data_IF_606995340777
#
_entry.id   IF_606995340777
#
_cell.length_a   1.000
_cell.length_b   1.000
_cell.length_c   1.000
_cell.angle_alpha   90.00
_cell.angle_beta   90.00
_cell.angle_gamma   90.00
#
_symmetry.space_group_name_H-M   'P 1'
#
loop_
_entity.id
_entity.type
_entity.pdbx_description
1 polymer ?
#
# COMPACT_ATOMS: atom_id res chain seq x y z
N UNK A 1 -6.85 -8.04 -10.41
CA UNK A 1 -8.24 -7.75 -10.21
C UNK A 1 -7.60 -7.03 -8.83
N UNK A 2 -8.13 -5.74 -7.90
CA UNK A 2 -7.79 -4.99 -7.09
C UNK A 2 -8.70 -6.24 -5.80
N UNK A 3 -7.75 -6.65 -5.04
CA UNK A 3 -8.49 -7.15 -3.69
C UNK A 3 -8.33 -5.96 -2.24
N UNK A 4 -9.03 -5.10 -2.46
CA UNK A 4 -8.94 -3.90 -2.02
C UNK A 4 -10.17 -3.69 -0.91
N UNK A 5 -10.55 -4.02 0.32
CA UNK A 5 -11.83 -3.07 1.07
C UNK A 5 -11.61 -1.94 1.95
N UNK A 6 -12.29 -0.65 1.45
CA UNK A 6 -12.46 0.23 2.02
C UNK A 6 -13.62 0.24 2.63
N UNK A 7 -13.96 0.03 3.63
CA UNK A 7 -15.66 -0.19 4.62
C UNK A 7 -16.55 0.72 4.70
N UNK A 8 -17.78 0.55 4.18
CA UNK A 8 -18.44 2.07 3.88
C UNK A 8 -17.65 3.33 5.24
N UNK A 9 -18.20 2.67 6.19
CA UNK A 9 -17.82 3.54 7.78
C UNK A 9 -16.03 4.13 7.15
N UNK A 10 -15.10 3.45 6.51
CA UNK A 10 -14.15 4.43 6.10
C UNK A 10 -14.34 5.13 4.88
N UNK A 11 -15.36 4.93 4.16
CA UNK A 11 -15.49 5.52 2.88
C UNK A 11 -16.19 6.90 3.47
N UNK A 12 -17.24 6.86 4.48
CA UNK A 12 -17.58 8.26 4.87
C UNK A 12 -16.72 9.37 5.74
N UNK A 13 -16.00 8.50 6.35
CA UNK A 13 -14.77 9.21 7.22
C UNK A 13 -13.61 9.80 6.48
N UNK A 14 -13.39 9.35 5.33
CA UNK A 14 -12.36 9.78 4.08
C UNK A 14 -12.97 10.73 3.78
N UNK A 15 -14.33 10.52 3.12
CA UNK A 15 -15.56 11.68 2.60
C UNK A 15 -15.15 13.29 3.24
N UNK A 16 -15.24 12.95 4.50
CA UNK A 16 -15.71 14.26 5.50
C UNK A 16 -13.81 15.07 5.96
N UNK A 17 -12.57 13.96 5.72
CA UNK A 17 -11.40 14.35 5.37
C UNK A 17 -11.14 15.09 4.53
N UNK A 18 -11.46 14.66 3.51
CA UNK A 18 -11.52 15.29 1.97
C UNK A 18 -12.44 16.76 1.72
N UNK A 19 -13.47 16.91 2.15
CA UNK A 19 -14.22 17.83 1.96
C UNK A 19 -13.48 19.08 2.77
N UNK A 20 -12.78 18.85 4.24
CA UNK A 20 -12.02 19.45 5.08
C UNK A 20 -10.97 20.61 4.31
N UNK A 21 -10.58 19.62 3.05
CA UNK A 21 -9.12 19.91 1.93
C UNK A 21 -9.77 21.29 0.98
N UNK A 22 -11.07 21.35 0.89
CA UNK A 22 -11.58 23.04 -0.08
C UNK A 22 -10.76 22.63 -1.61
N UNK A 23 -10.78 21.27 -1.90
CA UNK A 23 -10.54 20.92 -3.15
C UNK A 23 -11.28 20.11 -3.94
N UNK A 24 -11.90 20.41 -4.91
CA UNK A 24 -13.11 19.93 -5.90
C UNK A 24 -12.15 18.76 -6.86
N UNK A 25 -12.49 17.47 -6.89
CA UNK A 25 -12.05 16.38 -7.39
C UNK A 25 -11.25 15.70 -6.52
N UNK A 26 -10.74 16.30 -5.65
CA UNK A 26 -10.11 15.36 -4.25
C UNK A 26 -10.40 14.06 -4.05
N UNK A 27 -9.43 13.13 -4.30
CA UNK A 27 -9.42 11.93 -3.85
C UNK A 27 -8.14 11.27 -2.83
N UNK A 28 -8.60 9.94 -2.43
CA UNK A 28 -7.28 9.40 -1.75
C UNK A 28 -6.57 8.46 -2.94
N UNK A 29 -5.05 8.38 -2.62
CA UNK A 29 -4.14 7.50 -3.45
C UNK A 29 -3.73 6.49 -2.15
N UNK A 30 -4.08 5.19 -2.42
CA UNK A 30 -3.48 3.92 -1.47
C UNK A 30 -2.07 3.33 -1.94
N UNK A 31 -1.20 3.53 -1.06
CA UNK A 31 0.47 2.39 -2.04
C UNK A 31 0.81 2.22 -0.84
N UNK A 32 1.90 1.13 -1.19
CA UNK A 32 3.18 0.69 -0.20
C UNK A 32 4.20 1.75 -0.66
N UNK A 33 4.94 2.02 0.73
CA UNK A 33 6.28 2.37 0.70
C UNK A 33 7.64 1.50 0.86
N UNK A 34 8.61 1.57 0.12
CA UNK A 34 9.18 0.57 0.13
C UNK A 34 9.14 -1.12 0.01
N UNK A 35 7.85 -1.34 -1.20
CA UNK A 35 7.42 -2.35 -0.90
C UNK A 35 8.45 -3.90 -1.23
N UNK A 36 7.72 -4.81 -0.69
CA UNK A 36 8.86 -6.33 -0.95
C UNK A 36 10.18 -6.36 0.22
N UNK A 37 10.01 -4.91 1.26
CA UNK A 37 11.38 -4.91 2.45
C UNK A 37 10.08 -4.97 3.97
N UNK A 38 10.88 -5.66 4.64
CA UNK A 38 10.50 -5.61 6.15
C UNK A 38 10.35 -3.82 6.49
N UNK A 39 10.71 -3.13 5.08
CA UNK A 39 10.46 -1.61 5.98
C UNK A 39 9.19 -1.12 5.35
N UNK A 40 8.31 -2.03 4.85
CA UNK A 40 6.92 -1.95 3.96
C UNK A 40 6.18 -1.12 4.42
N UNK A 41 5.41 0.15 4.15
CA UNK A 41 4.48 0.66 5.19
C UNK A 41 3.20 1.00 4.01
N UNK A 42 2.03 0.61 4.53
CA UNK A 42 0.84 0.93 3.31
C UNK A 42 0.44 2.26 4.17
N UNK A 43 0.52 3.04 3.16
CA UNK A 43 0.13 4.63 3.29
C UNK A 43 -1.32 4.87 2.37
N UNK A 44 -2.29 6.00 2.95
CA UNK A 44 -3.02 6.90 2.13
C UNK A 44 -2.63 8.08 1.93
N UNK A 45 -3.04 8.47 1.09
CA UNK A 45 -2.49 10.35 0.92
C UNK A 45 -3.47 10.90 0.08
N UNK A 46 -3.64 12.27 0.44
CA UNK A 46 -4.93 12.93 -0.58
C UNK A 46 -4.05 12.97 -1.71
N UNK A 47 -4.99 12.80 -3.18
CA UNK A 47 -4.54 13.63 -4.76
C UNK A 47 -5.57 13.91 -4.53
N UNK A 48 -4.71 15.19 -4.88
CA UNK A 48 -5.43 16.58 -5.78
C UNK A 48 -5.81 16.54 -7.19
N UNK A 49 -6.70 16.94 -8.38
CA UNK A 49 -6.59 16.45 -9.79
C UNK A 49 -5.16 16.80 -10.08
N UNK A 50 -4.77 15.77 -10.88
CA UNK A 50 -3.44 16.01 -11.57
C UNK A 50 -2.15 15.57 -10.76
N UNK A 51 -2.56 15.04 -9.50
CA UNK A 51 -1.13 14.47 -8.51
C UNK A 51 -1.17 12.55 -8.83
N UNK A 52 -2.03 11.80 -9.28
CA UNK A 52 -2.16 10.48 -9.21
C UNK A 52 -1.71 9.98 -10.94
N UNK A 53 -0.63 9.07 -10.88
CA UNK A 53 -0.39 8.58 -12.15
C UNK A 53 -1.70 8.29 -13.04
N UNK A 54 -0.79 7.88 -14.12
CA UNK A 54 -2.15 7.60 -15.46
C UNK A 54 -2.24 6.38 -15.42
N UNK A 55 -1.49 5.69 -14.75
CA UNK A 55 -1.07 4.33 -14.52
C UNK A 55 -1.84 3.85 -13.20
N UNK A 56 -2.21 4.66 -12.34
CA UNK A 56 -2.78 4.29 -11.42
C UNK A 56 -4.47 3.47 -11.53
N UNK A 57 -4.50 2.47 -10.60
CA UNK A 57 -6.07 1.90 -11.30
C UNK A 57 -6.95 2.15 -10.03
N UNK A 58 -8.31 3.24 -10.67
CA UNK A 58 -9.35 3.98 -10.00
C UNK A 58 -10.40 3.44 -9.71
N UNK A 59 -10.61 3.13 -9.12
CA UNK A 59 -11.96 3.08 -7.76
C UNK A 59 -12.54 4.16 -7.25
N UNK A 60 -13.94 4.44 -8.14
CA UNK A 60 -14.80 5.17 -7.97
C UNK A 60 -15.69 4.95 -6.93
N UNK A 61 -15.93 5.53 -5.98
CA UNK A 61 -17.26 5.28 -4.43
C UNK A 61 -17.89 6.28 -4.51
N UNK A 62 -18.58 6.83 -4.52
CA UNK A 62 -20.07 7.35 -4.74
C UNK A 62 -19.40 9.18 -3.64
N UNK A 63 -18.77 9.34 -3.00
CA UNK A 63 -18.45 10.57 -2.15
C UNK A 63 -16.74 10.67 -2.70
N UNK A 64 -16.03 9.86 -3.59
CA UNK A 64 -14.65 10.61 -3.74
C UNK A 64 -13.77 9.10 -5.14
N UNK A 65 -12.88 9.42 -5.79
CA UNK A 65 -11.92 8.65 -6.27
C UNK A 65 -11.05 7.90 -4.77
N UNK A 66 -10.93 6.62 -5.45
CA UNK A 66 -9.29 6.17 -5.04
C UNK A 66 -8.69 5.79 -5.68
N UNK A 67 -7.29 6.13 -5.87
CA UNK A 67 -6.50 5.88 -6.88
C UNK A 67 -5.51 4.86 -5.90
N UNK A 68 -5.08 3.91 -6.85
CA UNK A 68 -4.23 2.28 -6.51
C UNK A 68 -2.98 2.39 -6.93
N UNK A 69 -1.66 2.95 -6.82
CA UNK A 69 -0.70 2.98 -7.00
C UNK A 69 -0.35 1.77 -7.74
N UNK A 70 -0.23 0.87 -9.17
CA UNK A 70 0.28 0.30 -10.29
C UNK A 70 1.10 -0.81 -9.22
N UNK A 71 2.20 -0.40 -9.17
CA UNK A 71 3.21 -1.33 -8.20
C UNK A 71 2.99 -2.00 -6.75
N UNK A 72 2.12 -1.18 -6.34
CA UNK A 72 1.76 -1.20 -5.03
C UNK A 72 0.47 -2.41 -4.87
N UNK A 73 -0.49 -2.74 -5.89
CA UNK A 73 -1.40 -3.51 -6.31
C UNK A 73 -1.27 -4.98 -5.61
N UNK A 74 0.01 -5.50 -6.43
CA UNK A 74 0.30 -7.00 -5.70
C UNK A 74 0.58 -7.27 -4.15
N UNK A 75 0.82 -5.85 -3.68
CA UNK A 75 1.17 -5.87 -1.75
C UNK A 75 0.05 -5.13 -1.42
N UNK A 76 -1.06 -4.89 -2.03
CA UNK A 76 -2.75 -4.30 -1.16
C UNK A 76 -2.96 -5.65 -1.26
N UNK A 77 -3.08 -6.89 -1.99
CA UNK A 77 -3.98 -7.69 -1.80
C UNK A 77 -4.67 -8.44 -0.22
N UNK A 78 -5.51 -8.67 0.02
CA UNK A 78 -6.44 -8.38 1.04
C UNK A 78 -6.31 -7.50 1.64
N UNK A 79 -6.15 -6.07 1.51
CA UNK A 79 -6.34 -4.98 2.25
C UNK A 79 -7.06 -4.72 2.54
N UNK A 80 -7.58 -4.38 3.86
CA UNK A 80 -8.51 -3.52 4.57
C UNK A 80 -8.34 -1.93 5.05
N UNK A 81 -9.07 -1.49 4.77
CA UNK A 81 -9.29 0.12 5.06
C UNK A 81 -10.62 -0.03 6.06
N UNK A 82 -10.48 0.24 7.58
CA UNK A 82 -11.51 0.53 8.37
C UNK A 82 -11.72 1.47 9.14
N UNK A 83 -12.97 2.17 9.51
CA UNK A 83 -12.77 3.04 10.66
C UNK A 83 -14.02 2.73 11.27
N UNK A 84 -13.35 2.23 13.43
CA UNK A 84 -14.21 2.42 13.83
C UNK A 84 -14.48 3.73 14.82
N UNK A 85 -15.64 3.96 15.41
CA UNK A 85 -16.10 5.45 15.87
C UNK A 85 -15.68 4.13 17.27
N UNK A 86 -15.26 5.72 18.47
CA UNK A 86 -14.97 5.36 19.81
C UNK A 86 -15.17 6.45 20.49
N UNK A 87 -15.02 6.70 21.98
CA UNK A 87 -15.12 7.90 22.76
C UNK A 87 -14.80 8.99 22.42
N UNK A 88 -13.54 8.80 21.62
CA UNK A 88 -12.40 10.06 21.31
C UNK A 88 -12.60 10.65 19.21
N UNK A 89 -13.41 9.83 19.31
CA UNK A 89 -13.66 10.62 18.19
C UNK A 89 -13.10 9.41 17.01
N UNK A 90 -13.17 8.30 16.91
CA UNK A 90 -12.59 7.14 16.12
C UNK A 90 -11.50 6.73 15.86
N UNK A 91 -11.15 5.60 15.50
CA UNK A 91 -9.78 5.70 14.10
C UNK A 91 -9.93 4.31 13.31
N UNK A 92 -9.19 5.69 12.26
CA UNK A 92 -8.90 4.67 11.21
C UNK A 92 -7.69 3.78 10.79
N UNK A 93 -8.51 2.67 10.44
CA UNK A 93 -7.40 1.60 10.40
C UNK A 93 -7.04 1.00 9.26
N UNK A 94 -5.43 0.76 8.69
CA UNK A 94 -5.27 0.43 7.35
C UNK A 94 -4.70 -1.23 8.06
N UNK A 95 -4.84 -1.90 7.61
CA UNK A 95 -4.44 -3.62 6.96
C UNK A 95 -3.84 -3.87 6.15
N UNK A 96 -2.75 -4.22 6.03
CA UNK A 96 -2.36 -5.04 4.41
C UNK A 96 -1.80 -6.07 4.93
N UNK A 97 -1.85 -7.12 5.05
CA UNK A 97 -0.81 -8.56 5.40
C UNK A 97 -0.03 -8.88 4.96
N UNK A 98 -0.17 -8.56 3.32
CA UNK A 98 0.86 -8.52 2.18
C UNK A 98 1.75 -7.43 1.89
N UNK A 99 1.61 -6.62 2.70
CA UNK A 99 2.35 -5.21 2.18
C UNK A 99 3.96 -5.06 2.83
N UNK A 100 4.54 -6.19 3.39
CA UNK A 100 6.19 -6.75 3.75
C UNK A 100 6.26 -7.24 2.48
N UNK A 101 5.96 -8.52 2.56
CA UNK A 101 6.16 -9.57 0.93
C UNK A 101 5.04 -9.64 0.60
N UNK A 102 4.44 -9.83 -0.90
CA UNK A 102 3.88 -11.02 -1.25
C UNK A 102 3.76 -12.11 -1.18
N UNK A 103 2.82 -13.12 -1.46
CA UNK A 103 3.02 -14.08 -1.80
C UNK A 103 3.99 -14.51 -2.96
N UNK A 104 5.59 -14.56 -2.87
CA UNK A 104 5.65 -14.69 -4.23
C UNK A 104 5.37 -16.11 -4.98
N UNK A 105 5.27 -15.82 -5.96
CA UNK A 105 4.81 -17.17 -6.75
C UNK A 105 5.70 -17.34 -8.03
N UNK A 106 5.59 -18.31 -8.76
CA UNK A 106 6.35 -18.64 -10.06
C UNK A 106 6.51 -17.31 -10.55
N UNK A 107 5.22 -16.78 -10.98
CA UNK A 107 5.48 -15.76 -11.80
C UNK A 107 5.76 -14.20 -11.30
N UNK A 108 6.09 -14.26 -10.14
CA UNK A 108 6.39 -12.77 -9.95
C UNK A 108 7.68 -12.22 -10.72
N UNK A 109 7.92 -11.06 -10.69
CA UNK A 109 9.15 -10.44 -11.14
C UNK A 109 10.32 -11.34 -10.28
N UNK A 110 11.82 -11.21 -10.97
CA UNK A 110 12.88 -11.86 -10.18
C UNK A 110 13.59 -11.01 -9.22
N UNK A 111 13.34 -10.01 -9.62
CA UNK A 111 13.24 -8.79 -8.20
C UNK A 111 12.63 -9.10 -7.01
N UNK A 112 11.52 -9.28 -7.15
CA UNK A 112 10.31 -9.54 -5.70
C UNK A 112 10.95 -10.81 -5.53
N UNK A 113 11.58 -12.19 -6.13
CA UNK A 113 12.21 -13.39 -5.88
C UNK A 113 13.29 -13.30 -5.07
N UNK A 114 14.43 -12.36 -5.24
CA UNK A 114 15.01 -12.41 -4.84
C UNK A 114 15.36 -11.27 -3.69
N UNK A 115 14.55 -10.11 -3.65
CA UNK A 115 14.21 -9.52 -2.37
C UNK A 115 13.48 -10.54 -1.03
N UNK A 116 12.72 -11.23 -1.84
CA UNK A 116 11.98 -12.76 -1.08
C UNK A 116 13.29 -13.37 0.09
N UNK A 117 14.09 -13.86 -0.62
CA UNK A 117 15.22 -14.66 -0.49
C UNK A 117 16.59 -13.97 0.39
N UNK A 118 16.37 -12.77 0.28
CA UNK A 118 17.51 -11.61 1.06
C UNK A 118 17.05 -11.08 1.96
N UNK A 119 15.61 -10.96 2.34
CA UNK A 119 14.72 -10.38 3.70
C UNK A 119 14.37 -12.12 4.37
N UNK A 120 14.07 -13.14 3.80
CA UNK A 120 13.46 -14.40 4.72
C UNK A 120 13.82 -15.48 4.89
N UNK A 121 15.25 -15.39 4.45
CA UNK A 121 16.45 -16.40 4.15
C UNK A 121 17.13 -16.04 4.95
N UNK A 122 18.32 -15.04 4.12
CA UNK A 122 19.53 -14.08 4.52
C UNK A 122 19.52 -13.83 5.47
N UNK A 123 18.62 -12.79 5.39
CA UNK A 123 18.90 -11.58 6.91
C UNK A 123 18.48 -11.99 7.96
N UNK A 124 17.70 -12.61 8.67
CA UNK A 124 18.00 -13.52 9.65
C UNK A 124 19.30 -14.14 10.13
N UNK A 125 19.73 -15.01 9.94
CA UNK A 125 20.80 -14.88 9.88
C UNK A 125 22.11 -13.90 10.32
N UNK A 126 22.11 -12.76 9.43
CA UNK A 126 22.99 -11.71 9.54
C UNK A 126 22.61 -10.84 10.57
N UNK A 127 21.56 -10.88 10.83
CA UNK A 127 20.79 -9.88 12.27
C UNK A 127 21.65 -9.90 13.31
N UNK A 128 22.52 -11.78 13.65
CA UNK A 128 22.82 -12.01 14.87
C UNK A 128 24.18 -11.50 14.64
N UNK A 129 24.49 -10.88 13.91
CA UNK A 129 25.42 -10.29 13.60
C UNK A 129 25.71 -8.45 13.28
N UNK A 130 24.59 -8.06 13.88
CA UNK A 130 24.42 -6.74 13.19
C UNK A 130 24.60 -6.24 11.76
N UNK A 131 24.53 -7.34 10.70
CA UNK A 131 24.38 -7.18 9.69
C UNK A 131 22.88 -7.60 8.82
N UNK A 132 23.00 -6.69 7.72
CA UNK A 132 21.76 -6.78 7.00
C UNK A 132 21.87 -6.08 5.40
N UNK A 133 21.73 -6.89 4.26
CA UNK A 133 21.85 -7.11 2.88
C UNK A 133 20.27 -6.38 2.46
N UNK A 134 21.05 -5.73 1.23
CA UNK A 134 19.78 -5.38 0.16
C UNK A 134 20.17 -5.62 -1.04
N UNK A 135 19.37 -5.92 -2.20
CA UNK A 135 19.39 -5.50 -3.47
C UNK A 135 19.84 -4.10 -4.07
N UNK A 136 20.61 -3.80 -4.20
CA UNK A 136 21.15 -2.94 -5.11
C UNK A 136 20.29 -2.21 -6.09
N UNK A 137 20.84 -3.10 -7.19
CA UNK A 137 20.70 -3.23 -8.60
C UNK A 137 20.25 -4.12 -9.69
N UNK A 138 19.31 -4.69 -10.52
CA UNK A 138 19.99 -5.61 -11.50
C UNK A 138 20.04 -5.13 -13.11
N UNK A 139 20.89 -5.54 -13.36
CA UNK A 139 21.22 -5.30 -15.22
C UNK A 139 20.54 -6.55 -15.82
N UNK A 140 19.82 -6.34 -16.63
CA UNK A 140 19.75 -7.03 -18.04
C UNK A 140 20.71 -7.35 -19.06
N UNK A 141 21.19 -9.13 -18.76
CA UNK A 141 22.03 -8.85 -19.71
C UNK A 141 22.04 -8.98 -21.26
#
# INVERSE_FOLDING_TARGET
MLNVNITESAQVYLAGLLEKQNCEGIGVRMFVSDPGTPKAETCIAYSRPGEHNEEDLVVEYEAFNAYFEQRSIPFLDEAKVDFAEDKFGGQLTIRAPNSRLPNVTDDSPIEDKINYLLYNDINPGLASHGGVVSLSEMADG
#
